data_IF_311715876781
#
_entry.id   IF_311715876781
#
_cell.length_a   1.000
_cell.length_b   1.000
_cell.length_c   1.000
_cell.angle_alpha   90.00
_cell.angle_beta   90.00
_cell.angle_gamma   90.00
#
_symmetry.space_group_name_H-M   'P 1'
#
loop_
_entity.id
_entity.type
_entity.pdbx_description
1 polymer ?
#
# COMPACT_ATOMS: atom_id res chain seq x y z
N UNK A 1 40.44 -48.03 33.31
CA UNK A 1 39.62 -48.43 32.33
C UNK A 1 38.79 -47.34 31.78
N UNK A 2 38.78 -47.06 30.67
CA UNK A 2 38.42 -45.77 30.18
C UNK A 2 37.25 -45.75 29.15
N UNK A 3 36.31 -44.91 29.67
CA UNK A 3 35.02 -44.50 28.53
C UNK A 3 34.08 -45.63 27.69
N UNK A 4 32.61 -45.83 27.55
CA UNK A 4 31.82 -45.39 26.22
C UNK A 4 30.91 -44.81 27.27
N UNK A 5 30.87 -43.09 26.71
CA UNK A 5 29.72 -42.16 26.91
C UNK A 5 29.23 -42.61 25.24
N UNK A 6 27.90 -43.00 25.06
CA UNK A 6 26.68 -42.61 24.52
C UNK A 6 26.45 -41.64 23.62
N UNK A 7 27.10 -40.65 22.51
CA UNK A 7 26.49 -39.43 22.18
C UNK A 7 25.33 -39.56 21.65
N UNK A 8 23.99 -39.71 22.24
CA UNK A 8 22.48 -39.94 21.31
C UNK A 8 22.72 -38.34 20.25
N UNK A 9 22.98 -38.30 18.86
CA UNK A 9 22.86 -37.10 18.10
C UNK A 9 21.60 -36.80 17.81
N UNK A 10 21.16 -35.21 18.36
CA UNK A 10 19.73 -35.28 17.81
C UNK A 10 20.02 -34.62 16.67
N UNK A 11 19.03 -35.33 15.52
CA UNK A 11 19.04 -34.62 14.28
C UNK A 11 17.86 -33.53 14.47
N UNK A 12 18.57 -32.49 14.01
CA UNK A 12 17.87 -31.30 14.35
C UNK A 12 17.91 -31.12 12.72
N UNK A 13 16.25 -31.92 12.54
CA UNK A 13 15.44 -31.51 10.88
C UNK A 13 15.22 -30.28 10.90
N UNK A 14 15.85 -29.35 10.41
CA UNK A 14 14.52 -28.09 10.28
C UNK A 14 13.80 -28.20 9.49
N UNK A 15 12.75 -27.62 10.59
CA UNK A 15 10.94 -27.38 10.32
C UNK A 15 10.73 -26.45 9.37
N UNK A 16 10.69 -26.96 7.89
CA UNK A 16 10.44 -26.34 7.07
C UNK A 16 9.33 -26.06 6.84
N UNK A 17 9.14 -24.69 7.62
CA UNK A 17 7.54 -23.43 8.08
C UNK A 17 7.24 -23.66 6.62
N UNK A 18 6.18 -24.15 5.94
CA UNK A 18 5.31 -24.57 4.77
C UNK A 18 4.58 -23.07 5.12
N UNK A 19 5.07 -21.98 4.54
CA UNK A 19 4.15 -20.52 4.17
C UNK A 19 2.76 -20.58 4.45
N UNK A 20 1.96 -20.96 5.53
CA UNK A 20 1.05 -20.45 5.51
C UNK A 20 0.98 -19.08 4.88
N UNK A 21 -0.27 -19.17 3.68
CA UNK A 21 -0.59 -17.92 3.20
C UNK A 21 -1.89 -17.16 3.85
N UNK A 22 -1.16 -16.09 4.33
CA UNK A 22 -1.67 -15.05 5.21
C UNK A 22 -3.03 -14.49 4.43
N UNK A 23 -3.88 -15.00 4.41
CA UNK A 23 -5.46 -13.92 3.94
C UNK A 23 -4.85 -12.54 4.29
N UNK A 24 -4.08 -11.74 5.05
CA UNK A 24 -3.89 -10.45 5.32
C UNK A 24 -3.51 -9.59 4.21
N UNK A 25 -2.88 -9.99 3.49
CA UNK A 25 -1.59 -9.58 2.23
C UNK A 25 -2.11 -9.14 1.16
N UNK A 26 -1.73 -7.81 0.87
CA UNK A 26 -2.65 -6.70 0.29
C UNK A 26 -1.18 -5.90 -0.90
N UNK A 27 -1.76 -5.79 -1.71
CA UNK A 27 -0.89 -4.82 -2.75
C UNK A 27 -1.27 -3.36 -2.92
N UNK A 28 0.10 -3.05 -2.10
CA UNK A 28 0.54 -0.82 -2.55
C UNK A 28 0.78 -1.10 -4.25
N UNK A 29 0.01 -0.79 -5.10
CA UNK A 29 0.23 -0.85 -6.38
C UNK A 29 0.79 0.21 -7.41
N UNK A 30 1.72 0.37 -7.68
CA UNK A 30 2.28 1.57 -8.47
C UNK A 30 2.56 0.97 -10.10
N UNK A 31 1.50 1.39 -10.86
CA UNK A 31 1.14 0.63 -12.28
C UNK A 31 3.06 1.53 -12.82
N UNK A 32 3.51 0.68 -13.52
CA UNK A 32 5.18 1.11 -14.37
C UNK A 32 4.46 1.29 -15.83
N UNK A 33 4.04 1.94 -16.50
CA UNK A 33 4.16 2.44 -17.84
C UNK A 33 4.34 2.14 -18.84
N UNK A 34 5.75 1.68 -18.49
CA UNK A 34 7.19 0.93 -19.14
C UNK A 34 7.36 -0.52 -19.18
N UNK A 35 6.37 -0.89 -17.85
CA UNK A 35 6.32 -2.42 -17.78
C UNK A 35 5.13 -3.10 -17.47
N UNK A 36 4.07 -2.66 -18.34
CA UNK A 36 2.73 -2.96 -17.95
C UNK A 36 2.89 -5.00 -17.93
N UNK A 37 3.19 -5.41 -18.69
CA UNK A 37 3.94 -6.99 -18.07
C UNK A 37 3.79 -7.31 -16.55
N UNK A 38 4.17 -6.48 -16.12
CA UNK A 38 4.97 -6.91 -14.72
C UNK A 38 3.56 -7.13 -13.63
N UNK A 39 2.65 -6.34 -14.41
CA UNK A 39 0.95 -6.39 -13.19
C UNK A 39 0.37 -7.60 -13.35
N UNK A 40 0.88 -9.00 -14.30
CA UNK A 40 0.31 -10.48 -14.32
C UNK A 40 1.34 -11.03 -13.13
N UNK A 41 2.22 -10.52 -12.67
CA UNK A 41 3.03 -11.23 -11.44
C UNK A 41 2.32 -11.45 -10.03
N UNK A 42 2.01 -9.90 -9.97
CA UNK A 42 1.06 -9.57 -8.70
C UNK A 42 -0.57 -10.62 -8.52
N UNK A 43 -1.36 -11.06 -8.93
CA UNK A 43 -1.97 -11.67 -9.45
C UNK A 43 -2.37 -13.03 -10.32
N UNK A 44 -0.76 -13.43 -10.32
CA UNK A 44 -0.77 -15.00 -10.74
C UNK A 44 -0.96 -16.30 -10.07
N UNK A 45 -1.49 -16.99 -10.70
CA UNK A 45 -1.96 -18.24 -9.85
C UNK A 45 -1.10 -18.86 -9.04
N UNK A 46 -1.62 -19.05 -7.75
CA UNK A 46 -0.78 -19.59 -6.58
C UNK A 46 -1.06 -17.71 -5.65
N UNK A 47 -0.93 -17.05 -6.04
CA UNK A 47 -0.75 -15.56 -5.51
C UNK A 47 -1.37 -15.52 -4.56
N UNK A 48 -0.26 -14.93 -3.39
CA UNK A 48 -1.29 -15.13 -1.53
C UNK A 48 -1.83 -13.47 -1.68
N UNK A 49 -1.72 -12.77 -2.45
CA UNK A 49 -2.15 -11.28 -2.42
C UNK A 49 -3.77 -11.70 -2.37
N UNK A 50 -4.54 -10.77 -1.75
CA UNK A 50 -6.06 -11.15 -1.57
C UNK A 50 -6.85 -9.64 -1.39
N UNK A 51 -6.26 -8.33 -1.69
CA UNK A 51 -6.51 -7.01 -1.81
C UNK A 51 -5.72 -6.06 -2.53
N UNK A 52 -5.95 -4.72 -2.92
CA UNK A 52 -5.08 -3.80 -3.27
C UNK A 52 -5.59 -2.72 -3.14
N UNK A 53 -5.34 -1.40 -3.54
CA UNK A 53 -5.42 -0.03 -3.74
C UNK A 53 -4.28 0.36 -4.63
N UNK A 54 -4.27 1.42 -5.24
CA UNK A 54 -3.69 2.25 -6.15
C UNK A 54 -3.24 3.85 -6.43
N UNK A 55 -3.60 4.01 -4.74
CA UNK A 55 -3.62 5.47 -4.48
C UNK A 55 -4.87 6.34 -5.39
N UNK A 56 -5.88 5.47 -5.69
CA UNK A 56 -6.78 6.38 -6.54
C UNK A 56 -8.27 6.15 -6.45
N UNK A 57 -9.24 6.71 -7.39
CA UNK A 57 -10.73 5.93 -6.29
C UNK A 57 -11.13 5.24 -7.43
N UNK A 58 -10.62 4.61 -8.26
CA UNK A 58 -11.03 3.77 -9.39
C UNK A 58 -10.19 3.00 -9.65
N UNK A 59 -10.41 1.68 -9.72
CA UNK A 59 -9.33 0.28 -9.55
C UNK A 59 -8.93 0.60 -10.85
N UNK A 60 -7.81 -0.37 -10.86
CA UNK A 60 -6.27 -0.08 -12.31
C UNK A 60 -7.12 -0.93 -13.03
N UNK A 61 -7.23 -1.01 -14.43
CA UNK A 61 -7.74 -1.41 -15.33
C UNK A 61 -6.76 -3.38 -15.33
N UNK A 62 -5.40 -3.05 -14.97
CA UNK A 62 -5.17 -4.26 -14.97
C UNK A 62 -5.91 -5.31 -14.22
N UNK A 63 -6.36 -5.42 -13.24
CA UNK A 63 -6.79 -6.13 -12.75
C UNK A 63 -8.89 -6.25 -12.45
N UNK A 64 -9.38 -5.17 -13.64
CA UNK A 64 -10.79 -5.28 -14.07
C UNK A 64 -11.28 -6.48 -14.39
N UNK A 65 -10.46 -7.40 -14.69
CA UNK A 65 -11.41 -8.52 -14.46
C UNK A 65 -11.15 -10.20 -13.64
N UNK A 66 -10.84 -9.19 -12.28
CA UNK A 66 -10.51 -9.98 -11.03
C UNK A 66 -12.12 -9.55 -10.04
N UNK A 67 -12.82 -10.73 -9.90
CA UNK A 67 -13.62 -10.46 -8.46
C UNK A 67 -13.39 -9.55 -7.68
N UNK A 68 -14.43 -9.18 -6.88
CA UNK A 68 -13.77 -8.43 -5.64
C UNK A 68 -13.57 -9.08 -4.58
N UNK A 69 -14.14 -10.82 -4.76
CA UNK A 69 -14.04 -11.78 -3.81
C UNK A 69 -12.54 -12.32 -3.78
N UNK A 70 -11.89 -12.44 -5.01
CA UNK A 70 -10.44 -12.54 -5.44
C UNK A 70 -9.55 -12.06 -5.08
N UNK A 71 -9.58 -10.99 -5.92
CA UNK A 71 -8.73 -9.46 -5.36
C UNK A 71 -9.23 -7.87 -5.14
N UNK A 72 -10.21 -7.79 -4.05
CA UNK A 72 -10.39 -6.67 -3.22
C UNK A 72 -9.56 -5.21 -3.74
N UNK A 73 -10.53 -4.40 -4.39
CA UNK A 73 -9.92 -3.32 -4.90
C UNK A 73 -10.46 -2.40 -3.91
N UNK A 74 -9.78 -1.68 -3.12
CA UNK A 74 -9.91 -0.42 -1.98
C UNK A 74 -10.03 0.55 -2.29
N UNK A 75 -10.71 1.16 -2.87
CA UNK A 75 -10.61 2.86 -3.05
C UNK A 75 -10.11 3.70 -1.89
N UNK A 76 -8.79 4.63 -2.27
CA UNK A 76 -8.55 5.47 -1.25
C UNK A 76 -8.55 7.35 -1.90
N UNK A 77 -9.15 7.98 -1.24
CA UNK A 77 -8.80 9.28 -1.26
C UNK A 77 -7.85 10.29 -1.06
N UNK A 78 -6.55 9.97 -1.64
CA UNK A 78 -5.15 10.08 -1.37
C UNK A 78 -5.30 11.43 -0.91
N UNK A 79 -5.81 12.42 -1.01
CA UNK A 79 -6.06 13.78 -0.69
C UNK A 79 -6.92 14.97 -0.96
N UNK A 80 -7.57 15.96 -0.61
CA UNK A 80 -8.58 17.27 -1.15
C UNK A 80 -7.59 17.97 -2.00
N UNK A 81 -9.06 18.75 -2.73
CA UNK A 81 -8.53 19.62 -3.63
C UNK A 81 -8.44 20.79 -2.74
N UNK A 82 -8.99 22.43 -3.49
CA UNK A 82 -8.62 23.37 -2.48
C UNK A 82 -10.76 23.59 -2.08
N UNK A 83 -11.46 22.94 -2.43
CA UNK A 83 -12.71 22.91 -2.08
C UNK A 83 -12.85 21.88 -1.14
N UNK A 84 -12.61 21.50 0.30
CA UNK A 84 -12.81 21.08 1.35
C UNK A 84 -14.31 19.99 1.23
N UNK A 85 -15.27 20.50 0.61
CA UNK A 85 -16.59 20.17 0.78
C UNK A 85 -16.69 19.65 -0.46
N UNK A 86 -15.67 19.16 -1.21
CA UNK A 86 -16.33 18.51 -2.68
C UNK A 86 -16.58 17.51 -2.07
N UNK A 87 -17.10 16.57 -3.06
CA UNK A 87 -17.73 14.72 -2.93
C UNK A 87 -17.63 13.85 -4.02
N UNK A 88 -16.52 14.42 -5.46
CA UNK A 88 -16.30 13.16 -6.07
C UNK A 88 -15.74 11.97 -5.65
N UNK A 89 -15.24 12.18 -4.66
CA UNK A 89 -14.92 10.69 -4.34
C UNK A 89 -16.27 9.56 -3.87
N UNK A 90 -16.90 9.96 -3.04
CA UNK A 90 -18.11 9.93 -2.77
C UNK A 90 -18.85 9.41 -4.05
N UNK A 91 -19.15 10.11 -5.01
CA UNK A 91 -19.78 9.86 -6.33
C UNK A 91 -19.02 8.66 -6.79
N UNK A 92 -17.78 8.44 -6.92
CA UNK A 92 -17.06 7.70 -7.46
C UNK A 92 -17.17 6.22 -6.94
N UNK A 93 -17.21 6.37 -5.31
CA UNK A 93 -17.44 5.06 -4.52
C UNK A 93 -18.70 4.59 -4.87
N UNK A 94 -19.64 5.40 -4.93
CA UNK A 94 -21.10 5.18 -5.46
C UNK A 94 -21.59 4.73 -6.03
N UNK A 95 -20.95 5.08 -7.39
CA UNK A 95 -20.86 4.99 -8.69
C UNK A 95 -20.64 3.83 -8.82
N UNK A 96 -19.50 2.98 -8.30
CA UNK A 96 -19.37 1.86 -8.15
C UNK A 96 -19.59 0.84 -7.80
N UNK A 97 -20.97 1.08 -6.43
CA UNK A 97 -21.66 0.34 -6.42
C UNK A 97 -22.83 0.21 -7.00
N UNK A 98 -23.34 1.36 -7.59
CA UNK A 98 -24.60 1.26 -8.37
C UNK A 98 -24.01 0.49 -9.55
N UNK A 99 -22.83 0.45 -9.79
CA UNK A 99 -23.03 -0.31 -11.19
C UNK A 99 -22.48 -1.93 -11.15
N UNK A 100 -22.52 -2.18 -9.68
CA UNK A 100 -22.33 -3.45 -9.22
C UNK A 100 -21.44 -4.16 -8.21
N UNK A 101 -20.27 -2.80 -8.01
CA UNK A 101 -18.68 -3.55 -7.85
C UNK A 101 -19.32 -3.52 -6.46
N UNK A 102 -18.75 -4.60 -5.67
CA UNK A 102 -18.87 -4.83 -3.69
C UNK A 102 -17.63 -4.47 -2.85
N UNK A 103 -17.57 -3.12 -3.35
CA UNK A 103 -17.09 -2.28 -2.44
C UNK A 103 -17.28 -2.50 -0.86
N UNK A 104 -16.19 -2.82 -0.31
CA UNK A 104 -16.93 -3.08 1.33
C UNK A 104 -15.52 -2.04 2.37
N UNK A 105 -15.02 -1.87 1.75
CA UNK A 105 -13.31 -0.86 2.24
C UNK A 105 -13.18 0.17 1.58
N UNK A 106 -12.55 1.40 1.85
CA UNK A 106 -11.86 2.87 1.57
C UNK A 106 -11.25 3.21 2.17
N UNK A 107 -10.20 3.30 2.11
CA UNK A 107 -9.18 4.40 2.39
C UNK A 107 -9.20 5.81 2.48
N UNK A 108 -8.99 6.40 3.99
CA UNK A 108 -8.50 8.22 4.16
C UNK A 108 -7.40 8.45 3.54
N UNK A 109 -6.95 9.60 3.69
CA UNK A 109 -6.14 10.18 2.79
C UNK A 109 -4.63 10.02 3.34
N UNK A 110 -4.17 9.98 2.16
CA UNK A 110 -2.17 9.14 2.30
C UNK A 110 -1.09 10.47 2.65
N UNK A 111 -0.97 9.72 3.83
CA UNK A 111 0.10 10.96 5.05
C UNK A 111 -0.25 12.47 4.74
N UNK A 112 -1.15 12.81 5.29
CA UNK A 112 -2.19 14.35 5.41
C UNK A 112 -0.87 15.23 6.24
N UNK A 113 -0.40 14.44 7.36
CA UNK A 113 0.42 15.14 8.09
C UNK A 113 2.01 15.19 7.38
N UNK A 114 2.00 14.87 6.19
CA UNK A 114 3.32 14.79 4.98
C UNK A 114 3.40 16.22 3.64
N UNK A 115 4.17 16.99 3.70
CA UNK A 115 4.18 17.68 1.92
C UNK A 115 4.51 16.80 1.58
N UNK A 116 3.69 17.16 0.42
CA UNK A 116 4.00 16.71 -0.89
C UNK A 116 4.71 16.61 -1.81
N UNK A 117 6.19 17.32 -1.71
CA UNK A 117 6.96 16.88 -1.92
C UNK A 117 7.57 15.94 -1.53
N UNK A 118 6.90 15.12 -0.59
CA UNK A 118 7.76 14.14 -0.01
C UNK A 118 6.75 12.14 -0.40
N UNK A 119 5.57 12.78 -0.71
CA UNK A 119 4.81 12.04 -1.14
C UNK A 119 3.43 11.89 -0.39
N UNK A 120 3.09 12.83 0.71
CA UNK A 120 2.32 13.24 1.71
C UNK A 120 1.30 14.15 0.59
N UNK A 121 0.11 13.63 0.92
CA UNK A 121 -0.87 14.52 1.06
C UNK A 121 -1.22 16.39 1.24
N UNK A 122 -0.73 16.39 2.36
CA UNK A 122 -0.31 17.71 2.67
C UNK A 122 -1.67 18.74 3.05
N UNK A 123 -2.45 17.90 4.58
CA UNK A 123 -3.76 18.24 4.59
C UNK A 123 -3.84 18.72 5.74
N UNK A 124 -4.32 19.56 6.12
CA UNK A 124 -4.77 20.16 7.74
C UNK A 124 -5.68 19.33 8.02
N UNK A 125 -5.83 19.12 9.58
CA UNK A 125 -6.59 18.30 10.14
C UNK A 125 -8.13 18.59 10.06
N UNK A 126 -8.57 19.78 9.81
CA UNK A 126 -9.39 20.61 10.46
C UNK A 126 -10.05 20.24 8.40
N UNK A 127 -9.65 20.53 7.69
CA UNK A 127 -10.05 20.58 6.22
C UNK A 127 -9.86 18.96 6.18
N UNK A 128 -9.14 18.29 6.44
CA UNK A 128 -9.34 16.52 6.38
C UNK A 128 -10.77 16.04 6.74
N UNK A 129 -11.01 17.33 8.21
CA UNK A 129 -12.05 16.62 8.82
C UNK A 129 -13.67 17.17 8.58
N UNK A 130 -13.41 17.99 7.45
CA UNK A 130 -14.77 18.66 6.40
C UNK A 130 -14.46 17.67 5.40
N UNK A 131 -13.77 17.36 4.82
CA UNK A 131 -14.06 16.24 3.81
C UNK A 131 -14.48 14.93 3.91
N UNK A 132 -13.70 14.28 5.07
CA UNK A 132 -14.64 13.19 5.89
C UNK A 132 -15.73 13.49 6.30
N UNK A 133 -16.38 14.32 6.41
CA UNK A 133 -17.75 14.56 6.85
C UNK A 133 -18.65 14.15 5.32
N UNK A 134 -17.94 15.01 4.52
CA UNK A 134 -18.54 15.54 3.33
C UNK A 134 -18.73 13.81 2.23
N UNK A 135 -17.79 13.23 2.39
CA UNK A 135 -17.46 11.33 1.61
C UNK A 135 -17.65 10.91 2.58
N UNK A 136 -16.94 10.43 3.43
CA UNK A 136 -16.66 9.18 4.36
C UNK A 136 -18.50 8.70 5.33
N UNK A 137 -18.75 9.66 6.13
CA UNK A 137 -20.35 9.56 6.42
C UNK A 137 -21.08 8.94 6.03
N UNK A 138 -21.69 9.68 4.47
CA UNK A 138 -22.35 9.06 3.93
C UNK A 138 -22.23 7.55 3.44
N UNK A 139 -20.65 7.29 2.89
CA UNK A 139 -20.22 5.70 2.67
C UNK A 139 -20.26 5.11 3.91
N UNK A 140 -20.04 5.08 5.02
CA UNK A 140 -20.79 4.59 6.07
C UNK A 140 -22.19 4.30 6.55
N UNK A 141 -23.11 5.27 5.98
CA UNK A 141 -24.13 4.76 5.84
C UNK A 141 -24.35 3.79 4.82
N UNK A 142 -23.41 3.88 4.18
CA UNK A 142 -24.19 2.73 2.84
C UNK A 142 -23.81 1.40 3.36
N UNK A 143 -23.09 1.27 4.79
CA UNK A 143 -22.43 0.18 5.34
C UNK A 143 -20.95 -0.21 4.76
N UNK A 144 -19.88 0.69 4.14
CA UNK A 144 -18.86 0.51 3.38
C UNK A 144 -18.15 0.67 4.75
N UNK A 145 -16.65 0.29 4.99
CA UNK A 145 -16.19 0.17 6.12
C UNK A 145 -15.03 1.13 5.79
N UNK A 146 -14.60 2.09 6.45
CA UNK A 146 -13.69 3.60 6.27
C UNK A 146 -12.77 3.30 7.27
N UNK A 147 -11.30 3.12 6.68
CA UNK A 147 -10.13 3.59 7.02
C UNK A 147 -10.02 4.93 7.31
N UNK A 148 -9.39 5.25 8.31
CA UNK A 148 -8.77 6.13 9.23
C UNK A 148 -7.47 6.82 7.97
N UNK A 149 -7.43 8.27 7.56
CA UNK A 149 -5.95 8.53 7.34
C UNK A 149 -4.33 8.10 7.41
N UNK A 150 -4.12 7.64 6.62
CA UNK A 150 -2.93 6.98 7.12
C UNK A 150 -1.61 7.88 7.13
N UNK A 151 -1.51 8.19 8.48
CA UNK A 151 -0.37 9.32 8.53
C UNK A 151 1.07 8.78 8.46
N UNK A 152 2.26 9.59 8.37
CA UNK A 152 3.53 9.08 8.46
C UNK A 152 3.79 8.22 9.69
N UNK A 153 5.21 7.61 9.64
CA UNK A 153 5.21 6.71 10.30
C UNK A 153 6.61 7.92 11.71
N UNK A 154 6.13 9.60 11.56
CA UNK A 154 6.88 10.48 12.08
C UNK A 154 5.93 10.36 12.93
N UNK A 155 6.26 11.66 14.41
CA UNK A 155 6.11 12.04 15.65
C UNK A 155 4.76 12.86 15.46
N UNK A 156 4.58 13.67 14.51
CA UNK A 156 3.31 13.96 13.69
C UNK A 156 2.03 13.51 13.66
N UNK A 157 2.02 12.41 13.20
CA UNK A 157 1.14 11.91 12.75
C UNK A 157 0.43 11.57 14.06
N UNK A 158 0.34 10.79 14.58
CA UNK A 158 -0.26 11.06 16.25
C UNK A 158 -1.33 11.98 16.58
N UNK A 159 -0.52 13.19 16.34
CA UNK A 159 -1.21 14.41 16.84
C UNK A 159 -2.26 14.93 15.90
N UNK A 160 -1.17 14.74 14.69
CA UNK A 160 -2.55 14.73 13.59
C UNK A 160 -4.15 13.93 13.24
N UNK A 161 -3.69 12.55 13.97
CA UNK A 161 -5.04 12.07 13.96
C UNK A 161 -6.06 12.43 14.65
N UNK A 162 -5.26 12.76 16.20
CA UNK A 162 -6.26 13.04 17.03
C UNK A 162 -6.95 14.46 17.21
N UNK A 163 -6.07 15.83 16.61
CA UNK A 163 -7.13 16.56 16.03
C UNK A 163 -7.75 16.85 14.80
N UNK A 164 -7.70 15.48 13.78
CA UNK A 164 -8.64 15.07 12.66
C UNK A 164 -10.14 15.26 13.40
N UNK A 165 -9.55 13.75 14.20
CA UNK A 165 -10.90 13.23 15.00
C UNK A 165 -11.56 14.44 16.01
N UNK A 166 -11.50 15.13 16.83
CA UNK A 166 -11.44 16.00 17.66
C UNK A 166 -12.25 17.28 16.54
N UNK A 167 -12.09 17.35 15.55
CA UNK A 167 -12.31 18.48 14.63
C UNK A 167 -13.29 17.82 13.88
N UNK A 168 -13.59 16.16 13.18
CA UNK A 168 -14.43 15.73 13.08
C UNK A 168 -15.62 15.53 13.81
N UNK A 169 -15.57 15.18 15.13
CA UNK A 169 -16.65 15.04 15.98
C UNK A 169 -17.22 16.16 16.39
N UNK A 170 -16.65 17.51 16.24
CA UNK A 170 -17.13 18.93 16.52
C UNK A 170 -18.22 18.96 15.20
N UNK A 171 -18.23 18.55 14.08
CA UNK A 171 -18.74 19.18 12.88
C UNK A 171 -19.91 18.03 12.84
N UNK A 172 -19.90 16.52 13.32
CA UNK A 172 -21.12 15.67 13.53
C UNK A 172 -22.09 15.99 14.60
N UNK A 173 -21.78 16.90 15.67
CA UNK A 173 -22.35 16.85 16.74
C UNK A 173 -23.23 17.91 16.66
N UNK A 174 -24.20 18.03 16.92
CA UNK A 174 -25.53 18.73 17.06
C UNK A 174 -26.27 18.71 18.07
N UNK A 175 -27.44 19.97 18.28
CA UNK A 175 -27.89 19.89 19.80
C UNK A 175 -27.72 19.68 21.00
N UNK A 176 -26.00 20.01 21.07
CA UNK A 176 -25.85 19.70 22.68
C UNK A 176 -25.18 18.03 22.79
N UNK A 177 -25.63 17.30 21.84
CA UNK A 177 -25.13 15.66 21.88
C UNK A 177 -23.48 15.42 21.31
N UNK A 178 -22.44 15.58 21.67
CA UNK A 178 -21.35 14.81 21.05
C UNK A 178 -21.19 13.73 20.72
N UNK A 179 -21.12 13.59 18.82
CA UNK A 179 -20.80 12.81 18.19
C UNK A 179 -19.24 12.45 17.95
N UNK A 180 -18.90 11.31 17.50
CA UNK A 180 -18.27 10.97 16.92
C UNK A 180 -18.39 10.55 15.37
N UNK A 181 -17.35 10.92 14.43
CA UNK A 181 -17.54 10.44 13.04
C UNK A 181 -17.28 9.26 13.11
N UNK A 182 -18.09 8.18 12.11
CA UNK A 182 -17.82 7.02 11.64
C UNK A 182 -16.62 6.51 11.09
N UNK A 183 -15.88 5.69 11.61
CA UNK A 183 -14.20 4.65 11.26
C UNK A 183 -14.21 3.82 11.92
N UNK A 184 -13.72 2.43 11.22
CA UNK A 184 -13.86 0.82 11.26
C UNK A 184 -12.14 0.41 11.45
N UNK A 185 -11.53 1.08 11.02
CA UNK A 185 -9.91 0.95 10.92
C UNK A 185 -8.59 1.56 10.83
N UNK A 186 -7.53 1.33 11.31
CA UNK A 186 -6.42 2.61 11.38
C UNK A 186 -5.30 1.94 10.42
N UNK A 187 -5.16 2.20 9.51
CA UNK A 187 -4.52 2.66 8.26
C UNK A 187 -2.94 3.05 9.12
N UNK A 188 -1.69 2.43 8.61
CA UNK A 188 -0.36 2.71 9.52
C UNK A 188 0.82 2.59 8.67
N UNK A 189 1.82 4.03 8.20
CA UNK A 189 2.97 3.28 6.95
C UNK A 189 4.04 3.70 8.30
N UNK A 190 5.02 2.78 7.73
CA UNK A 190 6.49 2.82 8.48
C UNK A 190 7.32 2.93 7.35
N UNK A 191 8.63 3.31 7.39
CA UNK A 191 9.77 3.18 6.54
C UNK A 191 11.07 3.37 7.50
N UNK A 192 11.33 2.74 8.91
CA UNK A 192 12.55 2.11 8.97
C UNK A 192 12.60 0.92 9.62
N UNK A 193 13.64 0.36 10.89
CA UNK A 193 13.26 -0.95 11.51
C UNK A 193 12.47 -1.60 12.23
N UNK A 194 12.77 -2.81 12.51
CA UNK A 194 11.36 -3.95 12.78
C UNK A 194 10.89 -2.85 14.31
N UNK A 195 11.97 -2.97 15.34
CA UNK A 195 11.41 -2.70 16.93
C UNK A 195 10.76 -1.15 16.52
N UNK A 196 10.98 -0.16 15.55
CA UNK A 196 10.64 1.18 15.50
C UNK A 196 9.13 0.41 15.13
N UNK A 197 8.81 -0.38 14.10
CA UNK A 197 7.67 -0.76 13.58
C UNK A 197 6.18 -1.36 14.89
N UNK A 198 7.40 -2.23 15.13
CA UNK A 198 6.50 -2.76 16.25
C UNK A 198 5.52 -1.77 17.47
N UNK A 199 6.79 -0.75 17.86
CA UNK A 199 6.53 0.47 18.88
C UNK A 199 5.57 1.15 18.07
N UNK A 200 5.64 1.64 16.94
CA UNK A 200 4.75 2.50 16.19
C UNK A 200 3.14 1.75 16.49
N UNK A 201 2.81 0.88 16.18
CA UNK A 201 1.95 -0.26 16.03
C UNK A 201 1.39 -0.15 18.06
N UNK A 202 1.96 -0.64 18.71
CA UNK A 202 2.03 -0.71 20.22
C UNK A 202 1.39 1.27 20.91
N UNK A 203 1.67 1.79 20.03
CA UNK A 203 1.55 3.08 20.37
C UNK A 203 -0.12 3.86 19.78
N UNK A 204 -0.03 3.23 18.54
CA UNK A 204 -1.56 3.35 18.12
C UNK A 204 -2.67 2.64 18.78
N UNK A 205 -2.22 1.25 19.06
CA UNK A 205 -2.89 0.24 19.78
C UNK A 205 -3.34 1.60 21.40
N UNK A 206 -2.67 1.64 22.02
CA UNK A 206 -2.69 2.21 23.29
C UNK A 206 -3.66 3.52 22.82
N UNK A 207 -3.48 4.83 22.10
CA UNK A 207 -3.95 5.70 21.86
C UNK A 207 -5.66 5.65 21.11
N UNK A 208 -6.01 4.20 20.49
CA UNK A 208 -7.25 3.36 19.54
C UNK A 208 -7.46 2.46 20.27
N UNK A 209 -7.87 2.20 21.55
CA UNK A 209 -7.86 0.70 22.05
C UNK A 209 -9.38 -0.09 21.23
N UNK A 210 -9.11 -1.13 20.82
CA UNK A 210 -9.82 -2.00 19.97
C UNK A 210 -9.73 -2.09 18.49
N UNK A 211 -9.05 -0.90 18.05
CA UNK A 211 -8.87 -0.51 16.43
C UNK A 211 -7.84 -1.54 16.17
N UNK A 212 -8.69 -2.31 15.18
CA UNK A 212 -7.87 -3.25 14.16
C UNK A 212 -7.35 -2.38 13.20
N UNK A 213 -5.73 -2.47 13.33
CA UNK A 213 -4.88 -1.84 12.51
C UNK A 213 -4.62 -2.25 10.59
N UNK A 214 -4.64 -1.68 10.06
CA UNK A 214 -3.96 -1.96 8.77
C UNK A 214 -2.18 -1.59 8.15
N UNK A 215 -1.35 -2.28 8.17
CA UNK A 215 -0.29 -2.17 7.93
C UNK A 215 -0.27 -1.95 6.06
N UNK A 216 -0.85 -0.43 5.59
CA UNK A 216 -0.81 -0.05 4.18
C UNK A 216 0.56 0.03 3.73
N UNK A 217 1.07 0.60 4.09
CA UNK A 217 2.78 0.95 3.68
C UNK A 217 3.67 0.52 5.00
N UNK A 218 4.84 -0.68 4.31
CA UNK A 218 5.82 -0.63 4.94
C UNK A 218 6.95 -0.97 4.40
N UNK A 219 8.27 -0.58 4.25
CA UNK A 219 9.62 -1.25 3.83
C UNK A 219 10.89 -0.87 4.74
N UNK A 220 12.06 -1.54 4.93
CA UNK A 220 12.71 -1.08 6.37
C UNK A 220 14.00 -0.10 4.24
N UNK A 221 13.33 1.12 4.26
CA UNK A 221 14.18 2.06 3.57
C UNK A 221 15.48 2.20 3.54
N UNK A 222 16.07 2.17 2.09
CA UNK A 222 17.49 2.31 2.17
C UNK A 222 18.75 1.54 2.77
N UNK A 223 18.32 0.18 3.14
CA UNK A 223 19.27 -0.82 3.74
C UNK A 223 19.83 -2.12 2.99
N UNK A 224 20.68 -2.32 3.46
CA UNK A 224 21.09 -3.71 2.70
C UNK A 224 20.53 -4.72 2.94
N UNK A 225 20.64 -5.54 2.06
CA UNK A 225 19.52 -6.50 1.32
C UNK A 225 19.54 -7.38 2.52
N UNK A 226 20.41 -7.67 3.42
CA UNK A 226 20.70 -8.79 4.32
C UNK A 226 19.33 -8.28 5.78
N UNK A 227 19.78 -6.76 5.59
CA UNK A 227 18.66 -6.39 7.02
C UNK A 227 17.63 -6.07 6.28
N UNK A 228 17.58 -5.54 5.01
CA UNK A 228 15.32 -6.10 4.59
C UNK A 228 15.09 -7.18 4.31
N UNK A 229 15.90 -7.84 4.27
CA UNK A 229 15.39 -9.85 4.19
C UNK A 229 14.79 -9.71 5.53
N UNK A 230 15.65 -9.72 6.93
CA UNK A 230 15.64 -10.13 8.44
C UNK A 230 14.47 -9.39 8.30
N UNK A 231 14.50 -8.03 8.04
CA UNK A 231 12.84 -6.81 8.67
C UNK A 231 11.61 -7.81 7.87
N UNK A 232 11.49 -8.09 6.60
CA UNK A 232 10.39 -8.41 5.92
C UNK A 232 10.33 -10.05 6.98
N UNK A 233 11.40 -11.06 7.35
CA UNK A 233 10.71 -11.99 8.18
C UNK A 233 10.11 -11.95 9.07
N UNK A 234 11.03 -10.67 10.11
CA UNK A 234 10.03 -10.22 11.10
C UNK A 234 8.91 -9.51 11.16
N UNK A 235 8.36 -8.57 9.94
CA UNK A 235 7.41 -8.34 10.07
C UNK A 235 6.32 -9.23 9.47
N UNK A 236 6.32 -9.92 8.47
CA UNK A 236 5.48 -10.84 8.08
C UNK A 236 5.16 -12.20 9.22
N UNK A 237 5.93 -12.48 10.03
CA UNK A 237 5.79 -13.15 10.99
C UNK A 237 5.02 -12.46 12.44
N UNK A 238 5.21 -10.79 12.58
CA UNK A 238 4.46 -9.93 13.66
C UNK A 238 3.75 -9.96 13.30
N UNK A 239 3.30 -9.55 11.86
CA UNK A 239 1.65 -9.20 11.53
C UNK A 239 0.77 -10.74 11.77
N UNK A 240 0.86 -12.05 10.80
CA UNK A 240 0.52 -12.85 10.83
C UNK A 240 -0.31 -13.42 12.20
N UNK A 241 0.58 -13.40 13.09
CA UNK A 241 0.43 -13.80 14.68
C UNK A 241 -0.74 -13.10 15.43
N UNK A 242 -0.94 -11.10 15.31
CA UNK A 242 -1.32 -10.44 15.74
C UNK A 242 -2.89 -10.16 15.35
N UNK A 243 -3.68 -10.74 16.33
CA UNK A 243 -5.14 -10.71 15.20
C UNK A 243 -6.03 -9.41 15.26
N UNK A 244 -5.89 -8.09 16.00
CA UNK A 244 -5.64 -7.07 15.78
C UNK A 244 -4.93 -6.39 14.12
N UNK A 245 -4.10 -7.29 13.75
CA UNK A 245 -3.41 -6.98 11.96
C UNK A 245 -4.29 -7.35 11.31
N UNK A 246 -5.34 -6.51 10.83
CA UNK A 246 -5.80 -7.44 9.47
C UNK A 246 -5.65 -7.41 8.70
N UNK A 247 -4.90 -6.59 8.08
CA UNK A 247 -4.53 -6.16 6.80
C UNK A 247 -2.99 -5.72 6.61
N UNK A 248 -2.14 -5.89 5.63
CA UNK A 248 -0.75 -5.64 5.19
C UNK A 248 -0.05 -5.28 4.11
N UNK A 249 0.13 -4.48 3.27
CA UNK A 249 1.06 -4.12 2.04
C UNK A 249 2.03 -3.59 2.15
N UNK A 250 3.12 -4.55 1.72
CA UNK A 250 4.43 -4.53 1.99
C UNK A 250 4.93 -3.63 0.64
N UNK A 251 5.54 -2.51 0.82
CA UNK A 251 6.21 -1.58 0.11
C UNK A 251 6.95 -1.58 -1.14
N UNK A 252 6.86 -2.53 -2.10
CA UNK A 252 7.45 -3.00 -2.84
C UNK A 252 7.36 -3.93 -4.02
N UNK A 253 6.40 -3.14 -4.89
CA UNK A 253 5.48 -3.48 -6.33
C UNK A 253 6.16 -2.95 -7.13
N UNK A 254 7.70 -2.81 -7.12
CA UNK A 254 8.13 -2.37 -8.12
C UNK A 254 9.50 -2.65 -8.69
N UNK A 255 10.42 -2.10 -9.80
CA UNK A 255 11.46 -2.72 -10.14
C UNK A 255 12.63 -2.16 -9.16
N UNK A 256 13.39 -2.52 -8.73
CA UNK A 256 14.93 -2.30 -8.16
C UNK A 256 15.28 -0.83 -8.13
N UNK A 257 15.65 -0.55 -9.77
CA UNK A 257 15.78 0.30 -10.32
C UNK A 257 14.71 2.22 -10.43
N UNK A 258 13.14 1.65 -9.92
CA UNK A 258 12.40 2.52 -9.87
C UNK A 258 12.26 2.91 -8.39
N UNK A 259 12.76 1.36 -7.63
CA UNK A 259 12.63 2.00 -5.67
C UNK A 259 12.83 3.48 -5.78
N UNK A 260 11.99 4.07 -4.74
CA UNK A 260 12.52 5.32 -3.77
C UNK A 260 12.46 4.79 -1.99
N UNK A 261 12.55 3.75 -1.71
CA UNK A 261 12.28 2.66 -0.49
C UNK A 261 14.26 2.54 -0.69
N UNK A 262 14.92 2.41 -1.77
CA UNK A 262 15.80 1.39 -2.05
C UNK A 262 15.75 0.41 -2.77
N UNK A 263 17.27 -0.13 -3.47
CA UNK A 263 16.75 -1.20 -4.73
C UNK A 263 16.21 -2.49 -3.94
N UNK A 264 16.81 -2.62 -2.35
CA UNK A 264 16.63 -4.11 -1.85
C UNK A 264 15.07 -4.61 -1.36
N UNK A 265 14.35 -3.13 -1.36
CA UNK A 265 13.01 -3.37 -0.83
C UNK A 265 12.08 -4.32 -1.59
N UNK A 266 12.64 -4.11 -3.32
CA UNK A 266 11.76 -4.54 -4.87
C UNK A 266 11.55 -5.51 -4.82
N UNK A 267 10.08 -6.06 -5.21
CA UNK A 267 9.56 -7.24 -5.45
C UNK A 267 10.47 -7.72 -6.98
N UNK A 268 10.86 -7.08 -7.43
CA UNK A 268 11.63 -7.01 -9.20
C UNK A 268 12.79 -6.99 -9.12
N UNK A 269 13.60 -7.16 -9.45
CA UNK A 269 14.99 -6.61 -9.81
C UNK A 269 14.68 -6.16 -11.30
N UNK A 270 15.48 -5.72 -11.71
CA UNK A 270 15.93 -4.13 -12.83
C UNK A 270 15.58 -5.01 -14.40
N UNK A 271 15.55 -6.35 -14.10
CA UNK A 271 14.99 -7.14 -14.95
C UNK A 271 13.34 -7.65 -15.16
N UNK A 272 12.98 -7.37 -14.21
CA UNK A 272 11.76 -7.86 -13.92
C UNK A 272 11.35 -9.22 -13.18
N UNK A 273 12.53 -9.96 -13.08
CA UNK A 273 12.15 -11.21 -12.22
C UNK A 273 12.08 -10.83 -10.46
N UNK A 274 11.37 -11.92 -10.31
CA UNK A 274 11.30 -11.66 -8.93
C UNK A 274 12.22 -11.67 -7.58
N UNK A 275 12.61 -11.13 -7.08
CA UNK A 275 13.69 -10.80 -5.84
C UNK A 275 13.30 -11.85 -4.70
N UNK A 276 13.98 -12.23 -3.70
CA UNK A 276 13.59 -13.18 -2.76
C UNK A 276 12.01 -12.70 -2.13
N UNK A 277 12.89 -11.35 -1.55
CA UNK A 277 11.40 -11.00 -0.63
C UNK A 277 9.69 -10.37 -2.00
N UNK A 278 10.30 -10.54 -3.17
CA UNK A 278 8.89 -10.21 -3.62
C UNK A 278 7.96 -11.80 -3.86
N UNK A 279 9.01 -13.06 -4.15
CA UNK A 279 8.43 -14.14 -4.28
C UNK A 279 7.62 -14.55 -2.99
N UNK A 280 8.63 -14.43 -1.72
CA UNK A 280 8.43 -14.69 -0.40
C UNK A 280 6.85 -14.59 -0.28
N UNK A 281 6.57 -12.84 -0.47
CA UNK A 281 5.54 -11.72 -0.34
C UNK A 281 4.32 -12.57 -1.11
N UNK A 282 4.68 -13.07 -2.34
CA UNK A 282 3.50 -13.48 -3.33
C UNK A 282 3.29 -14.91 -2.71
N UNK A 283 3.87 -15.93 -1.59
CA UNK A 283 3.40 -16.85 -1.32
C UNK A 283 4.49 -18.00 -1.93
N UNK A 284 5.06 -17.47 -3.01
CA UNK A 284 6.45 -18.65 -3.21
C UNK A 284 7.66 -18.85 -2.86
N UNK A 285 8.12 -19.88 -3.36
CA UNK A 285 9.33 -20.41 -2.38
C UNK A 285 10.83 -19.12 -2.84
N UNK A 286 11.94 -18.92 -2.34
CA UNK A 286 13.41 -18.24 -2.58
C UNK A 286 13.49 -18.39 -4.34
N UNK A 287 14.07 -17.28 -4.77
CA UNK A 287 14.41 -17.22 -6.19
C UNK A 287 16.03 -17.15 -6.42
N UNK A 288 16.58 -16.34 -5.41
CA UNK A 288 17.94 -16.71 -5.34
C UNK A 288 18.21 -15.15 -6.28
N UNK A 289 17.37 -14.31 -6.97
CA UNK A 289 17.67 -13.40 -7.72
C UNK A 289 18.18 -12.21 -7.04
N UNK A 290 19.05 -11.67 -7.09
CA UNK A 290 19.46 -10.49 -6.38
C UNK A 290 18.73 -9.01 -6.82
N UNK A 291 18.23 -7.78 -6.00
CA UNK A 291 17.66 -7.14 -6.81
C UNK A 291 18.28 -6.16 -7.65
N UNK A 292 19.27 -5.69 -7.69
CA UNK A 292 20.53 -5.15 -8.58
C UNK A 292 20.83 -6.04 -9.43
N UNK A 293 20.35 -7.09 -9.58
CA UNK A 293 20.75 -7.67 -11.17
C UNK A 293 19.26 -7.30 -12.18
N UNK A 294 20.05 -7.86 -13.45
CA UNK A 294 19.68 -7.63 -14.79
C UNK A 294 20.32 -6.31 -15.78
N UNK A 295 20.27 -6.50 -16.76
CA UNK A 295 19.93 -5.26 -17.58
C UNK A 295 18.92 -4.47 -17.38
N UNK A 296 18.60 -3.57 -16.74
CA UNK A 296 17.36 -2.53 -17.18
C UNK A 296 17.68 -2.09 -18.87
N UNK A 297 16.10 -2.88 -18.53
CA UNK A 297 15.65 -3.31 -20.01
C UNK A 297 15.87 -1.12 -20.73
N UNK A 298 16.70 -1.09 -21.63
CA UNK A 298 17.02 -0.15 -22.35
C UNK A 298 15.25 0.43 -22.72
N UNK A 299 15.00 1.32 -22.25
CA UNK A 299 13.78 2.47 -23.13
C UNK A 299 14.14 2.82 -24.45
N UNK A 300 13.60 1.84 -25.78
CA UNK A 300 13.81 2.11 -26.79
C UNK A 300 13.40 3.64 -27.01
N UNK A 301 14.17 4.28 -27.94
CA UNK A 301 13.95 5.86 -28.11
C UNK A 301 12.67 5.31 -29.51
N UNK A 302 12.22 6.35 -29.18
CA UNK A 302 10.97 6.04 -30.12
C UNK A 302 11.77 6.55 -31.73
N UNK A 303 12.11 5.23 -32.61
CA UNK A 303 12.79 6.05 -34.03
C UNK A 303 12.27 6.49 -34.63
N UNK A 304 11.71 8.11 -34.52
CA UNK A 304 11.04 8.89 -35.37
C UNK A 304 10.80 8.31 -37.40
N UNK A 305 10.28 7.64 -37.72
CA UNK A 305 9.93 6.94 -39.00
C UNK A 305 10.15 8.62 -40.12
N UNK A 306 11.92 8.41 -40.43
CA UNK A 306 11.89 8.97 -41.35
C UNK A 306 11.85 8.74 -42.86
N UNK A 307 10.26 9.00 -43.42
CA UNK A 307 9.29 9.10 -44.01
C UNK A 307 9.98 10.07 -45.50
N UNK A 308 10.35 9.39 -46.31
CA UNK A 308 10.42 10.69 -47.15
C UNK A 308 9.21 11.02 -47.79
N UNK A 309 9.34 12.35 -47.71
CA UNK A 309 8.17 13.25 -48.81
C UNK A 309 8.22 14.15 -48.77
N UNK A 310 8.73 14.04 -50.22
CA UNK A 310 8.44 15.56 -51.24
C UNK A 310 7.63 15.70 -51.58
N UNK A 311 6.87 16.86 -51.08
CA UNK A 311 5.96 17.60 -51.72
C UNK A 311 6.49 19.14 -51.51
N UNK A 312 6.58 19.95 -52.71
CA UNK A 312 6.80 21.23 -52.84
C UNK A 312 5.46 21.97 -52.78
N UNK A 313 5.71 22.82 -52.44
CA UNK A 313 4.77 24.03 -52.23
C UNK A 313 4.46 25.14 -51.45
N UNK A 314 5.24 26.31 -52.40
CA UNK A 314 4.87 27.61 -52.49
C UNK A 314 4.67 28.77 -50.87
N UNK A 315 5.85 29.86 -51.15
CA UNK A 315 5.67 30.69 -50.64
C UNK A 315 4.10 31.77 -50.65
N UNK A 316 3.75 32.03 -49.69
CA UNK A 316 3.07 33.60 -49.41
C UNK A 316 2.57 33.74 -47.90
N UNK A 317 3.21 35.03 -47.33
CA UNK A 317 2.66 35.83 -46.48
C UNK A 317 1.32 36.24 -45.72
N UNK A 318 0.83 36.70 -44.78
CA UNK A 318 0.03 37.65 -44.54
C UNK A 318 -0.78 37.17 -43.13
N UNK A 319 -0.99 37.67 -42.03
CA UNK A 319 -1.56 38.41 -41.02
C UNK A 319 -2.09 37.13 -40.37
#
# INVERSE_FOLDING_TARGET
>A
MVSAASLVGLLLVPAVLGSHSSSKRGLCFTPNIHHPEDNKLWSQSGSALKWYYNYQSLPSPAYSSLSQDEFEFIPMMWGIGQNSNDTAFYDAVRKLVDDGTSIKHVFGFNEPDGPRAQGGSDVTPRDAAQAWVANFEPLGKMGIKLGLPACTGGWGGLPWLTQFLANCSELVSAGGERKNCTWHFLPVHWYDNFEGLASHIGERRAAFPGAEIWVTEYAYAHRDLAATQEFYNQSIDYFDKLDYIGRYSYFGAFRANKANVGPNAAFLNKGGQLTDIGSWYLGFRATGVKPESGPASMAVPNLAFAGVGLVTGLIASWL
#
